data_IF_889230681674
#
_entry.id   IF_889230681674
#
_cell.length_a   1.000
_cell.length_b   1.000
_cell.length_c   1.000
_cell.angle_alpha   90.00
_cell.angle_beta   90.00
_cell.angle_gamma   90.00
#
_symmetry.space_group_name_H-M   'P 1'
#
loop_
_entity.id
_entity.type
_entity.pdbx_description
1 polymer ?
#
# COMPACT_ATOMS: atom_id res chain seq x y z
N UNK A 1 20.47 11.13 -6.61
CA UNK A 1 20.27 11.58 -5.32
C UNK A 1 18.96 11.17 -4.82
N UNK A 2 19.28 10.19 -3.67
CA UNK A 2 17.85 10.04 -3.09
C UNK A 2 17.87 10.46 -1.82
N UNK A 3 16.74 10.46 -0.79
CA UNK A 3 16.82 10.63 0.50
C UNK A 3 16.38 9.36 1.57
N UNK A 4 17.46 9.19 2.32
CA UNK A 4 17.30 8.32 3.01
C UNK A 4 16.68 8.60 4.68
N UNK A 5 16.09 8.08 4.98
CA UNK A 5 16.21 7.77 6.83
C UNK A 5 16.84 6.40 7.61
N UNK A 6 17.72 7.25 8.57
CA UNK A 6 17.75 5.85 9.45
C UNK A 6 17.93 6.28 10.75
N UNK A 7 17.21 5.33 10.93
CA UNK A 7 16.46 4.40 12.63
C UNK A 7 17.56 3.89 13.30
N UNK A 8 18.56 4.06 14.11
CA UNK A 8 19.07 3.79 15.43
C UNK A 8 18.95 4.39 16.80
N UNK A 9 18.82 3.86 17.35
CA UNK A 9 18.92 4.32 18.95
C UNK A 9 20.55 4.70 19.53
N UNK A 10 21.36 4.33 18.48
CA UNK A 10 23.22 4.38 18.97
C UNK A 10 23.04 5.48 17.75
N UNK A 11 23.70 6.75 18.99
CA UNK A 11 24.21 7.68 18.06
C UNK A 11 25.18 7.36 17.15
N UNK A 12 26.26 7.07 17.67
CA UNK A 12 27.51 6.75 16.69
C UNK A 12 27.04 6.07 15.68
N UNK A 13 26.33 4.88 15.43
CA UNK A 13 26.15 4.14 14.29
C UNK A 13 25.21 4.98 13.47
N UNK A 14 24.50 6.27 13.79
CA UNK A 14 23.74 6.73 13.05
C UNK A 14 24.82 7.95 12.06
N UNK A 15 25.48 8.29 12.96
CA UNK A 15 26.61 9.16 12.46
C UNK A 15 27.31 8.52 11.41
N UNK A 16 27.87 7.24 11.79
CA UNK A 16 28.72 6.32 10.86
C UNK A 16 27.87 6.19 9.45
N UNK A 17 27.01 5.70 9.45
CA UNK A 17 25.85 5.82 8.61
C UNK A 17 25.07 6.97 7.84
N UNK A 18 25.31 8.04 8.13
CA UNK A 18 24.71 9.36 7.50
C UNK A 18 26.31 9.65 6.64
N UNK A 19 27.18 9.20 7.48
CA UNK A 19 28.77 10.18 6.80
C UNK A 19 28.83 9.16 5.52
N UNK A 20 28.93 7.73 5.39
CA UNK A 20 28.77 6.52 4.53
C UNK A 20 27.49 6.91 3.47
N UNK A 21 26.71 7.21 3.55
CA UNK A 21 25.56 7.99 2.31
C UNK A 21 25.61 8.97 2.02
N UNK A 22 25.98 10.09 2.45
CA UNK A 22 26.24 11.28 2.17
C UNK A 22 27.42 11.30 1.33
N UNK A 23 28.32 10.49 1.42
CA UNK A 23 29.19 10.41 0.86
C UNK A 23 29.09 9.61 -0.39
N UNK A 24 28.55 8.85 -0.42
CA UNK A 24 27.48 8.39 -1.98
C UNK A 24 26.88 8.99 -2.56
N UNK A 25 26.19 10.42 -2.02
CA UNK A 25 25.53 11.55 -2.88
C UNK A 25 24.42 11.24 -2.69
N UNK A 26 23.76 10.41 -1.29
CA UNK A 26 22.60 10.54 -0.81
C UNK A 26 21.97 12.03 -0.06
N UNK A 27 20.70 12.23 0.41
CA UNK A 27 20.47 13.23 1.27
C UNK A 27 20.09 12.76 2.57
N UNK A 28 20.08 12.89 3.86
CA UNK A 28 20.25 11.70 4.69
C UNK A 28 19.66 12.41 5.98
N UNK A 29 18.52 11.92 6.41
CA UNK A 29 18.09 12.40 8.06
C UNK A 29 18.35 11.35 8.82
N UNK A 30 17.97 11.50 10.23
CA UNK A 30 18.45 10.39 11.35
C UNK A 30 17.18 10.69 12.49
N UNK A 31 16.73 9.59 13.36
CA UNK A 31 16.09 9.29 13.70
C UNK A 31 16.53 8.75 15.05
N UNK A 32 16.47 8.97 16.16
CA UNK A 32 16.78 7.72 17.32
C UNK A 32 15.99 6.68 18.05
N UNK A 33 14.43 6.44 17.62
CA UNK A 33 13.93 5.91 18.02
C UNK A 33 12.43 5.73 16.67
N UNK A 34 11.62 4.54 16.90
CA UNK A 34 10.34 4.74 16.30
C UNK A 34 9.40 5.18 15.78
N UNK A 35 9.35 6.33 17.23
CA UNK A 35 8.50 7.75 17.18
C UNK A 35 8.57 8.74 16.10
N UNK A 36 10.27 9.32 16.78
CA UNK A 36 10.62 10.19 15.50
C UNK A 36 10.61 9.26 13.81
N UNK A 37 11.17 8.39 14.20
CA UNK A 37 11.23 8.04 12.54
C UNK A 37 9.94 7.79 12.12
N UNK A 38 8.92 8.05 12.24
CA UNK A 38 7.27 7.96 11.91
C UNK A 38 6.90 9.14 11.77
N UNK A 39 7.35 10.30 12.48
CA UNK A 39 7.01 11.75 12.64
C UNK A 39 8.17 12.02 11.59
N UNK A 40 8.89 11.87 11.16
CA UNK A 40 9.91 12.49 9.99
C UNK A 40 9.44 11.68 8.73
N UNK A 41 8.74 10.61 8.56
CA UNK A 41 8.27 10.14 7.20
C UNK A 41 7.04 10.33 6.96
N UNK A 42 6.62 11.33 8.18
CA UNK A 42 4.82 11.93 7.50
C UNK A 42 5.19 13.23 7.38
N UNK A 43 6.38 14.14 7.88
CA UNK A 43 7.33 15.31 7.28
C UNK A 43 7.28 14.85 5.68
N UNK A 44 8.37 13.96 5.31
CA UNK A 44 8.68 13.88 3.89
C UNK A 44 9.29 12.51 4.11
N UNK A 45 8.66 12.02 2.95
CA UNK A 45 8.72 10.58 2.75
C UNK A 45 10.43 10.21 2.13
N UNK A 46 10.71 9.18 2.61
CA UNK A 46 12.41 8.57 1.97
C UNK A 46 12.32 8.08 0.77
N UNK A 47 12.75 8.02 0.04
CA UNK A 47 13.23 6.67 -1.21
C UNK A 47 13.93 5.73 -0.45
N UNK A 48 14.01 5.41 0.83
CA UNK A 48 14.30 3.77 1.76
C UNK A 48 14.62 4.14 2.76
N UNK A 49 13.92 3.06 4.24
CA UNK A 49 14.18 3.67 5.49
C UNK A 49 15.75 2.40 5.68
N UNK A 50 16.85 2.66 6.45
CA UNK A 50 17.17 1.64 7.38
C UNK A 50 17.18 1.54 8.64
N UNK A 51 16.34 0.93 9.38
CA UNK A 51 16.08 0.47 10.38
C UNK A 51 16.81 -0.60 11.37
N UNK A 52 17.32 -0.32 12.89
CA UNK A 52 17.71 -0.93 13.83
C UNK A 52 15.91 -1.94 14.31
N UNK A 53 16.47 -2.85 14.34
CA UNK A 53 15.51 -3.95 14.67
C UNK A 53 14.83 -3.59 16.06
N UNK A 54 16.17 -3.20 16.93
CA UNK A 54 15.74 -3.11 18.62
C UNK A 54 16.17 -1.30 19.09
N UNK A 55 15.25 -0.60 19.23
CA UNK A 55 15.42 0.97 19.72
C UNK A 55 14.16 0.81 20.61
N UNK A 56 14.03 1.69 21.50
CA UNK A 56 13.38 2.59 22.95
C UNK A 56 12.01 2.92 21.97
N UNK A 57 10.95 3.36 23.43
CA UNK A 57 9.90 3.90 22.84
C UNK A 57 8.83 2.76 21.66
N UNK A 58 9.45 2.77 20.54
CA UNK A 58 8.82 1.74 19.55
C UNK A 58 10.13 0.77 18.74
N UNK A 59 10.09 -0.16 18.43
CA UNK A 59 11.01 -0.93 18.24
C UNK A 59 11.09 -1.07 16.42
N UNK A 60 12.09 -0.81 15.80
CA UNK A 60 11.86 -1.14 13.77
C UNK A 60 10.77 -2.20 13.54
N UNK A 61 11.02 -3.38 14.27
CA UNK A 61 9.62 -4.19 13.54
C UNK A 61 7.75 -3.52 13.65
N UNK A 62 7.59 -2.56 14.45
CA UNK A 62 6.66 -2.01 15.26
C UNK A 62 6.32 -0.75 14.10
N UNK A 63 7.41 -0.31 13.72
CA UNK A 63 7.54 1.08 12.23
C UNK A 63 7.69 0.05 11.03
N UNK A 64 7.99 -1.12 11.06
CA UNK A 64 7.94 -2.04 10.16
C UNK A 64 6.27 -2.24 9.33
N UNK A 65 5.85 -2.89 10.70
CA UNK A 65 4.41 -3.42 10.69
C UNK A 65 3.95 -2.06 9.99
N UNK A 66 3.74 -1.26 10.65
CA UNK A 66 2.70 0.48 10.75
C UNK A 66 2.93 0.75 9.15
N UNK A 67 4.48 1.05 8.96
CA UNK A 67 4.45 1.20 7.10
C UNK A 67 3.65 0.54 6.40
N UNK A 68 4.14 -1.08 6.00
CA UNK A 68 3.57 -2.37 5.25
C UNK A 68 2.20 -1.88 5.50
N UNK A 69 1.69 -1.83 6.52
CA UNK A 69 0.05 -2.00 6.81
C UNK A 69 -0.64 -0.53 6.03
N UNK A 70 0.34 0.43 5.84
CA UNK A 70 -0.57 2.01 5.45
C UNK A 70 -0.18 1.82 4.02
N UNK A 71 -1.32 2.14 2.88
CA UNK A 71 -1.35 2.25 1.73
C UNK A 71 -0.19 3.01 0.58
N UNK A 72 -0.10 3.95 1.55
CA UNK A 72 0.41 5.25 0.75
C UNK A 72 2.39 4.94 1.25
N UNK A 73 2.39 4.25 2.69
CA UNK A 73 3.49 4.38 3.16
C UNK A 73 4.61 2.33 2.26
N UNK A 74 3.77 1.88 2.50
CA UNK A 74 4.10 0.32 2.31
C UNK A 74 4.35 -0.22 1.33
N UNK A 75 4.92 1.39 -0.09
CA UNK A 75 6.14 0.68 -1.04
C UNK A 75 7.00 1.42 -0.71
N UNK A 76 7.60 2.28 0.43
CA UNK A 76 8.81 2.40 1.01
C UNK A 76 10.01 0.97 1.32
N UNK A 77 11.13 0.99 0.44
CA UNK A 77 11.74 0.04 1.30
C UNK A 77 12.58 0.18 2.57
N UNK A 78 12.27 -0.70 2.82
CA UNK A 78 12.79 -0.86 4.44
C UNK A 78 13.84 -1.94 4.70
N UNK A 79 15.68 -1.04 4.57
CA UNK A 79 16.90 -2.30 5.23
C UNK A 79 16.61 -2.51 6.80
N UNK A 80 16.86 -3.54 7.50
CA UNK A 80 16.63 -4.05 8.63
C UNK A 80 18.06 -4.08 9.53
N UNK A 81 18.57 -3.65 10.34
CA UNK A 81 19.46 -3.65 11.00
C UNK A 81 18.94 -5.01 12.07
N UNK A 82 19.53 -6.32 11.91
CA UNK A 82 19.57 -7.16 13.43
C UNK A 82 20.94 -6.81 14.13
N UNK A 83 20.80 -7.17 15.85
CA UNK A 83 22.18 -7.73 16.37
C UNK A 83 21.89 -9.05 16.28
N UNK A 84 20.76 -9.86 16.26
CA UNK A 84 20.46 -11.19 15.90
C UNK A 84 20.66 -11.77 14.52
N UNK A 85 21.54 -12.97 14.39
CA UNK A 85 22.21 -13.45 13.09
C UNK A 85 20.86 -15.06 12.95
N UNK A 86 20.56 -15.16 13.84
CA UNK A 86 19.38 -16.03 14.27
C UNK A 86 18.27 -16.02 12.80
N UNK A 87 17.86 -17.83 12.41
CA UNK A 87 16.79 -17.78 11.51
C UNK A 87 15.53 -16.98 12.06
N UNK A 88 15.15 -17.39 13.18
CA UNK A 88 13.89 -16.99 13.75
C UNK A 88 13.90 -15.21 13.60
N UNK A 89 14.80 -14.34 13.87
CA UNK A 89 14.61 -12.93 13.52
C UNK A 89 14.39 -12.93 12.34
N UNK A 90 15.52 -13.29 11.54
CA UNK A 90 14.97 -13.16 10.24
C UNK A 90 13.65 -13.42 9.46
N UNK A 91 12.66 -14.66 9.91
CA UNK A 91 11.64 -14.65 9.65
C UNK A 91 10.47 -13.76 9.88
N UNK A 92 11.27 -13.68 11.71
CA UNK A 92 9.92 -12.39 12.05
C UNK A 92 10.00 -10.69 11.48
N UNK A 93 11.31 -10.62 10.86
CA UNK A 93 11.04 -9.21 10.19
C UNK A 93 11.24 -9.17 8.60
N UNK A 94 11.01 -10.37 8.01
CA UNK A 94 10.28 -10.83 6.73
C UNK A 94 8.73 -10.83 7.31
N UNK A 95 8.14 -11.10 7.77
CA UNK A 95 6.57 -11.47 8.25
C UNK A 95 6.49 -9.93 8.61
N UNK A 96 7.10 -9.12 9.09
CA UNK A 96 6.82 -7.89 9.24
C UNK A 96 6.97 -7.03 7.86
N UNK A 97 7.16 -7.47 7.06
CA UNK A 97 7.08 -7.11 5.70
C UNK A 97 8.11 -6.17 5.45
N UNK A 98 10.20 -5.99 5.87
CA UNK A 98 10.83 -5.79 6.13
C UNK A 98 11.56 -6.03 4.45
N UNK A 99 12.08 -5.59 3.13
CA UNK A 99 12.10 -6.20 1.75
C UNK A 99 13.50 -6.49 1.88
N UNK A 100 14.75 -6.13 3.01
CA UNK A 100 16.41 -6.61 3.21
C UNK A 100 16.77 -7.04 4.58
N UNK A 101 17.46 -7.48 5.37
CA UNK A 101 18.56 -7.71 6.36
C UNK A 101 19.80 -7.62 6.01
N UNK A 102 20.24 -6.96 7.24
CA UNK A 102 21.70 -7.26 7.64
C UNK A 102 21.89 -7.37 8.78
N UNK A 103 22.87 -8.44 9.32
CA UNK A 103 23.04 -8.78 10.85
C UNK A 103 24.39 -7.74 11.43
N UNK A 104 24.29 -7.12 12.27
CA UNK A 104 25.15 -6.13 13.00
C UNK A 104 26.63 -7.38 13.61
N UNK A 105 27.27 -7.44 13.08
CA UNK A 105 28.25 -6.35 12.81
C UNK A 105 28.80 -6.68 11.57
N UNK A 106 28.76 -5.85 10.34
CA UNK A 106 28.15 -5.31 9.14
C UNK A 106 29.51 -4.37 8.57
N UNK A 107 29.88 -5.05 7.22
CA UNK A 107 30.87 -4.44 6.40
C UNK A 107 29.96 -3.28 5.69
N UNK A 108 30.35 -2.05 6.40
CA UNK A 108 29.67 -0.90 5.43
C UNK A 108 29.68 -1.15 3.84
N UNK A 109 30.41 -1.51 3.05
CA UNK A 109 30.46 -1.56 1.85
C UNK A 109 29.51 -3.01 1.78
N UNK A 110 28.73 -3.75 2.38
CA UNK A 110 27.82 -4.61 1.99
C UNK A 110 26.44 -3.61 2.35
N UNK A 111 26.27 -3.00 3.01
CA UNK A 111 25.39 -2.35 3.74
C UNK A 111 24.70 -1.58 2.12
N UNK A 112 26.07 -0.73 1.80
CA UNK A 112 25.69 -0.15 0.68
C UNK A 112 25.32 -0.22 -0.42
N UNK A 113 25.52 -1.54 -0.94
CA UNK A 113 25.84 -2.52 -2.05
C UNK A 113 23.68 -2.71 -2.19
N UNK A 114 23.77 -3.16 -0.88
CA UNK A 114 22.19 -3.43 -0.84
C UNK A 114 21.85 -2.59 -0.78
N UNK A 115 21.92 -1.58 0.17
CA UNK A 115 20.49 0.22 -0.47
C UNK A 115 20.44 0.05 -1.78
N UNK A 116 21.83 0.11 -2.24
CA UNK A 116 22.03 0.85 -3.82
C UNK A 116 20.94 -0.10 -4.80
N UNK A 117 21.12 -1.51 -4.67
CA UNK A 117 20.21 -2.38 -5.00
C UNK A 117 18.77 -2.30 -5.02
N UNK A 118 18.73 -2.11 -3.95
CA UNK A 118 16.58 -1.47 -3.55
C UNK A 118 16.74 -0.26 -4.25
N UNK A 119 17.37 1.07 -4.04
CA UNK A 119 17.20 1.60 -4.71
C UNK A 119 16.96 1.54 -6.21
N UNK A 120 17.49 1.07 -7.25
CA UNK A 120 17.21 0.84 -8.21
C UNK A 120 15.95 -0.11 -8.17
N UNK A 121 15.63 -1.44 -7.98
CA UNK A 121 14.52 -1.72 -8.05
C UNK A 121 13.11 -0.67 -7.89
N UNK A 122 13.34 0.46 -7.20
CA UNK A 122 12.10 1.04 -6.66
C UNK A 122 12.59 2.34 -7.91
N UNK A 123 13.72 2.59 -8.56
CA UNK A 123 13.26 3.40 -9.83
C UNK A 123 12.94 2.65 -11.19
N UNK A 124 13.00 1.21 -11.11
CA UNK A 124 12.74 0.51 -12.29
C UNK A 124 11.57 0.94 -12.22
N UNK A 125 11.18 0.28 -11.43
CA UNK A 125 9.47 0.09 -11.41
C UNK A 125 9.11 1.41 -11.12
N UNK A 126 8.63 1.87 -12.56
CA UNK A 126 8.01 2.92 -13.10
C UNK A 126 6.93 2.99 -12.34
N UNK A 127 6.32 4.28 -12.51
CA UNK A 127 5.17 5.27 -11.76
C UNK A 127 3.79 4.57 -11.78
N UNK A 128 3.89 2.87 -12.54
CA UNK A 128 2.34 2.61 -12.40
C UNK A 128 2.80 0.78 -12.07
N UNK A 129 1.56 0.37 -11.20
CA UNK A 129 1.67 -1.16 -11.28
C UNK A 129 1.70 -1.83 -12.16
N UNK A 130 2.70 -3.19 -12.05
CA UNK A 130 3.46 -4.05 -13.24
C UNK A 130 1.82 -5.11 -13.72
N UNK A 131 1.25 -5.21 -12.60
CA UNK A 131 0.11 -6.04 -12.81
C UNK A 131 -1.03 -5.11 -13.94
N UNK A 132 -1.55 -4.45 -13.21
CA UNK A 132 -3.00 -3.54 -14.01
C UNK A 132 -2.53 -2.06 -15.45
N UNK A 133 -1.31 -1.73 -14.71
CA UNK A 133 -0.53 -0.68 -15.76
C UNK A 133 -1.35 0.41 -14.86
N UNK A 134 -2.18 0.65 -14.19
CA UNK A 134 -2.69 1.79 -13.50
C UNK A 134 -1.39 2.67 -12.73
N UNK A 135 -1.73 4.11 -12.48
CA UNK A 135 -0.50 4.82 -11.84
C UNK A 135 -0.93 4.43 -10.35
N UNK A 136 0.68 4.42 -9.93
CA UNK A 136 0.66 3.57 -8.60
C UNK A 136 1.35 4.52 -7.49
N UNK A 137 1.65 4.18 -6.91
CA UNK A 137 1.32 5.08 -4.99
C UNK A 137 1.72 6.52 -5.43
N UNK A 138 3.31 7.06 -6.48
CA UNK A 138 3.46 7.76 -6.39
C UNK A 138 2.54 9.01 -6.70
N UNK A 139 1.96 8.23 -7.91
CA UNK A 139 1.04 8.95 -8.82
C UNK A 139 -0.39 9.44 -8.29
N UNK A 140 -0.12 7.95 -7.10
CA UNK A 140 -1.81 8.59 -5.99
C UNK A 140 -1.41 9.67 -5.45
N UNK A 141 -0.34 9.77 -4.48
CA UNK A 141 0.58 10.70 -3.98
C UNK A 141 -0.03 12.57 -4.49
N UNK A 142 0.72 12.67 -5.40
CA UNK A 142 0.86 13.46 -6.54
C UNK A 142 -0.76 13.97 -6.88
N UNK A 143 -1.37 12.91 -7.39
CA UNK A 143 -2.86 13.71 -7.47
C UNK A 143 -3.32 14.06 -6.10
N UNK A 144 -3.64 13.58 -4.81
CA UNK A 144 -4.23 13.55 -3.29
C UNK A 144 -3.43 15.22 -3.73
N UNK A 145 -2.00 15.43 -3.30
CA UNK A 145 -1.60 16.68 -3.48
C UNK A 145 -1.78 17.87 -3.72
N UNK A 146 -1.77 17.64 -5.37
CA UNK A 146 -2.52 18.66 -6.54
C UNK A 146 -3.77 19.15 -6.15
N UNK A 147 -4.69 17.95 -5.63
CA UNK A 147 -6.21 18.51 -5.34
C UNK A 147 -6.15 19.35 -3.96
N UNK A 148 -5.40 19.23 -2.99
CA UNK A 148 -5.45 20.16 -1.90
C UNK A 148 -4.46 21.14 -1.99
N UNK A 149 -3.54 21.40 -2.73
CA UNK A 149 -2.99 22.47 -3.24
C UNK A 149 -3.86 23.53 -4.31
N UNK A 150 -5.42 22.94 -4.76
CA UNK A 150 -6.27 23.58 -5.99
C UNK A 150 -7.74 23.98 -4.69
N UNK A 151 -7.10 23.40 -3.30
CA UNK A 151 -7.87 24.17 -2.14
C UNK A 151 -9.43 23.29 -2.91
N UNK A 152 -9.93 22.24 -2.95
CA UNK A 152 -10.65 21.52 -3.81
C UNK A 152 -11.37 20.20 -2.25
N UNK A 153 -11.97 19.91 -2.24
CA UNK A 153 -13.08 18.95 -1.66
C UNK A 153 -13.20 17.53 -2.60
N UNK A 154 -12.51 16.37 -2.21
CA UNK A 154 -12.91 15.05 -2.96
C UNK A 154 -12.58 13.86 -1.88
N UNK A 155 -13.25 12.70 -2.58
CA UNK A 155 -13.25 11.60 -2.11
C UNK A 155 -12.21 10.66 -2.38
N UNK A 156 -11.60 10.11 -1.34
CA UNK A 156 -10.46 8.71 -1.29
C UNK A 156 -11.20 7.31 -1.35
N UNK A 157 -11.23 7.00 -2.17
CA UNK A 157 -11.74 5.61 -1.97
C UNK A 157 -11.03 4.42 -2.41
N UNK A 158 -11.20 3.91 -1.30
CA UNK A 158 -9.97 2.75 -1.05
C UNK A 158 -11.11 1.16 -1.17
N UNK A 159 -10.64 0.44 -2.37
CA UNK A 159 -11.44 -0.89 -3.20
C UNK A 159 -10.32 -1.98 -2.75
N UNK A 160 -10.52 -3.18 -1.75
CA UNK A 160 -9.89 -3.58 -1.49
C UNK A 160 -11.00 -5.38 -1.57
N UNK A 161 -10.34 -6.53 -2.92
CA UNK A 161 -11.26 -7.75 -2.97
C UNK A 161 -11.19 -8.31 -1.75
N UNK A 162 -12.32 -8.90 -2.11
CA UNK A 162 -12.88 -9.90 -0.16
C UNK A 162 -12.04 -10.93 -0.80
N UNK A 163 -11.31 -11.74 0.42
CA UNK A 163 -11.04 -13.26 -0.05
C UNK A 163 -10.05 -13.46 -1.38
N UNK A 164 -9.18 -12.64 -1.71
CA UNK A 164 -8.65 -12.77 -2.85
C UNK A 164 -7.63 -13.87 -2.51
N UNK A 165 -6.82 -13.44 -1.23
CA UNK A 165 -5.86 -14.41 -1.18
C UNK A 165 -6.06 -16.07 -1.58
N UNK A 166 -6.88 -16.62 -0.22
CA UNK A 166 -7.65 -17.74 -0.58
C UNK A 166 -7.86 -18.07 -2.20
N UNK A 167 -8.79 -17.18 -3.15
CA UNK A 167 -8.96 -17.07 -4.13
C UNK A 167 -7.78 -17.50 -5.77
N UNK A 168 -6.70 -16.61 -4.79
CA UNK A 168 -5.41 -16.50 -5.61
C UNK A 168 -4.49 -18.26 -5.23
N UNK A 169 -4.95 -18.91 -4.29
CA UNK A 169 -4.11 -19.87 -3.94
C UNK A 169 -4.71 -21.02 -4.60
N UNK A 170 -6.71 -21.02 -4.73
CA UNK A 170 -7.33 -21.80 -5.41
C UNK A 170 -7.00 -21.88 -7.04
N UNK A 171 -7.24 -20.96 -7.31
CA UNK A 171 -7.49 -20.66 -8.90
C UNK A 171 -6.33 -20.52 -9.76
N UNK A 172 -4.58 -19.81 -9.02
CA UNK A 172 -3.82 -19.71 -9.42
C UNK A 172 -3.13 -18.16 -10.00
N UNK A 173 -1.79 -17.91 -9.44
CA UNK A 173 -1.41 -16.91 -9.38
C UNK A 173 -2.34 -16.08 -10.93
N UNK A 174 -1.81 -16.86 -12.13
CA UNK A 174 -1.99 -16.31 -13.43
C UNK A 174 -3.80 -16.27 -13.62
N UNK A 175 -4.81 -16.72 -13.47
CA UNK A 175 -6.59 -15.98 -13.28
C UNK A 175 -6.62 -15.03 -12.07
N UNK A 176 -5.81 -14.74 -11.04
CA UNK A 176 -5.18 -13.57 -9.79
C UNK A 176 -4.92 -12.51 -10.68
N UNK A 177 -4.10 -12.49 -11.16
CA UNK A 177 -3.41 -11.23 -12.50
C UNK A 177 -4.07 -11.15 -13.29
N UNK A 178 -5.03 -12.06 -14.33
CA UNK A 178 -5.77 -11.52 -14.91
C UNK A 178 -7.31 -11.10 -14.27
N UNK A 179 -7.63 -11.43 -13.08
CA UNK A 179 -8.42 -10.89 -12.53
C UNK A 179 -8.25 -9.04 -11.89
N UNK A 180 -7.12 -8.94 -11.52
CA UNK A 180 -6.46 -7.53 -10.83
C UNK A 180 -6.77 -6.73 -12.13
N UNK A 181 -5.98 -7.23 -13.46
CA UNK A 181 -6.09 -6.44 -14.91
C UNK A 181 -7.76 -6.30 -15.20
N UNK A 182 -8.11 -6.93 -15.29
CA UNK A 182 -10.07 -6.99 -16.05
C UNK A 182 -10.28 -5.58 -14.55
N UNK A 183 -10.67 -6.24 -13.17
CA UNK A 183 -11.04 -5.36 -12.05
C UNK A 183 -10.41 -3.67 -12.79
N UNK A 184 -8.60 -3.52 -12.86
CA UNK A 184 -8.09 -2.11 -12.80
C UNK A 184 -9.08 -1.34 -14.55
N UNK A 185 -9.38 -2.48 -15.22
CA UNK A 185 -10.34 -1.75 -16.64
C UNK A 185 -11.49 -1.11 -16.05
N UNK A 186 -12.18 -2.24 -15.95
CA UNK A 186 -13.64 -2.26 -15.49
C UNK A 186 -13.93 -1.00 -14.10
N UNK A 187 -13.14 -0.77 -13.73
CA UNK A 187 -13.06 0.69 -12.57
C UNK A 187 -12.59 1.45 -13.93
N UNK A 188 -11.62 2.20 -14.77
CA UNK A 188 -11.43 2.80 -15.32
C UNK A 188 -12.74 3.50 -16.29
N UNK A 189 -13.22 2.27 -16.32
CA UNK A 189 -14.70 2.59 -17.41
C UNK A 189 -15.61 3.14 -16.71
N UNK A 190 -15.63 2.23 -15.55
CA UNK A 190 -17.04 3.00 -14.70
C UNK A 190 -16.64 4.61 -14.14
N UNK A 191 -15.44 5.23 -13.63
CA UNK A 191 -15.31 6.49 -13.75
C UNK A 191 -15.22 7.16 -15.09
N UNK A 192 -14.73 6.99 -16.29
CA UNK A 192 -15.32 7.56 -17.43
C UNK A 192 -16.82 7.57 -17.44
N UNK A 193 -17.78 6.63 -17.44
CA UNK A 193 -19.11 6.72 -17.61
C UNK A 193 -19.63 7.57 -16.71
N UNK A 194 -18.77 7.69 -15.46
CA UNK A 194 -19.84 8.49 -14.43
C UNK A 194 -19.05 9.96 -14.67
N UNK A 195 -18.32 10.46 -15.01
CA UNK A 195 -17.39 11.48 -15.19
C UNK A 195 -18.24 12.45 -15.98
N UNK A 196 -18.83 11.60 -17.24
CA UNK A 196 -19.12 12.19 -18.77
C UNK A 196 -18.30 12.70 -19.54
N UNK A 197 -16.84 12.87 -19.61
CA UNK A 197 -16.40 12.16 -20.33
C UNK A 197 -15.44 13.71 -20.49
N UNK A 198 -15.43 15.12 -20.21
CA UNK A 198 -14.75 15.87 -19.96
C UNK A 198 -15.13 17.06 -19.20
N UNK A 199 -13.23 17.58 -18.52
CA UNK A 199 -13.94 18.62 -17.64
C UNK A 199 -12.40 18.56 -16.81
N UNK A 200 -12.29 19.77 -16.27
CA UNK A 200 -10.98 19.66 -14.95
C UNK A 200 -10.95 18.66 -13.81
N UNK A 201 -12.21 18.05 -13.35
CA UNK A 201 -12.08 17.32 -12.12
C UNK A 201 -12.18 15.96 -12.87
N UNK A 202 -11.74 15.51 -13.90
CA UNK A 202 -11.74 14.11 -13.86
C UNK A 202 -11.19 13.18 -12.69
N UNK A 203 -12.05 11.85 -12.69
CA UNK A 203 -11.53 11.22 -11.90
C UNK A 203 -9.87 10.22 -12.26
N UNK A 204 -8.91 10.15 -11.20
CA UNK A 204 -7.90 8.84 -10.78
C UNK A 204 -8.03 8.02 -10.36
N UNK A 205 -7.93 7.25 -11.39
CA UNK A 205 -7.49 5.34 -10.79
C UNK A 205 -6.40 5.46 -10.60
N UNK A 206 -5.60 4.68 -9.65
CA UNK A 206 -4.45 4.07 -9.42
C UNK A 206 -4.78 2.65 -8.70
N UNK A 207 -3.15 1.88 -8.43
CA UNK A 207 -3.33 0.34 -7.87
C UNK A 207 -2.08 0.61 -6.88
N UNK A 208 -2.31 0.15 -5.93
CA UNK A 208 -1.90 0.10 -5.12
C UNK A 208 -0.28 -1.05 -5.14
N UNK A 209 -1.15 -2.11 -4.96
CA UNK A 209 -0.65 -3.89 -5.14
C UNK A 209 -1.50 -4.31 -4.70
N UNK A 210 -1.25 -5.73 -4.76
CA UNK A 210 -1.96 -6.72 -4.82
C UNK A 210 -3.97 -6.51 -5.43
N UNK A 211 -4.89 -6.77 -4.21
CA UNK A 211 -6.22 -6.17 -4.65
C UNK A 211 -6.29 -4.75 -4.31
N UNK A 212 -5.27 -4.15 -4.09
CA UNK A 212 -5.95 -2.71 -3.56
C UNK A 212 -5.34 -1.40 -4.57
N UNK A 213 -6.73 -0.84 -4.60
CA UNK A 213 -7.23 -0.12 -5.64
C UNK A 213 -7.24 1.43 -4.99
N UNK A 214 -6.96 2.47 -5.85
CA UNK A 214 -7.63 3.89 -5.29
C UNK A 214 -8.50 4.48 -6.17
N UNK A 215 -9.68 5.48 -6.05
CA UNK A 215 -10.17 6.15 -6.50
C UNK A 215 -10.11 7.45 -6.43
N UNK A 216 -9.79 8.63 -6.74
CA UNK A 216 -10.49 9.80 -6.27
C UNK A 216 -11.07 10.23 -7.24
N UNK A 217 -11.61 11.04 -6.69
CA UNK A 217 -13.18 11.64 -7.31
C UNK A 217 -13.76 12.53 -6.27
N UNK A 218 -14.77 13.56 -6.77
CA UNK A 218 -15.34 14.28 -6.49
C UNK A 218 -16.46 13.16 -5.23
N UNK A 219 -16.60 14.16 -3.70
CA UNK A 219 -17.63 13.79 -3.06
C UNK A 219 -19.07 13.36 -3.62
N UNK A 220 -19.58 14.40 -4.26
CA UNK A 220 -20.79 13.75 -4.82
C UNK A 220 -20.88 12.46 -5.96
N UNK A 221 -19.76 11.91 -6.85
CA UNK A 221 -19.70 11.26 -7.37
C UNK A 221 -19.19 9.52 -6.67
N UNK A 222 -18.30 9.90 -5.41
CA UNK A 222 -18.15 8.30 -4.87
C UNK A 222 -18.91 7.51 -4.68
N UNK A 223 -20.00 7.88 -3.89
CA UNK A 223 -21.15 6.93 -3.93
C UNK A 223 -21.57 6.21 -5.46
N UNK A 224 -22.24 6.60 -6.06
CA UNK A 224 -22.56 6.35 -7.07
C UNK A 224 -21.62 5.26 -7.90
N UNK A 225 -20.13 6.52 -8.03
CA UNK A 225 -19.06 5.44 -9.10
C UNK A 225 -18.43 4.14 -8.28
N UNK A 226 -18.36 3.77 -6.95
CA UNK A 226 -18.48 2.82 -5.94
C UNK A 226 -19.89 1.27 -6.30
N UNK A 227 -20.75 2.03 -6.16
CA UNK A 227 -21.53 1.16 -6.50
C UNK A 227 -21.86 0.32 -8.22
N UNK A 228 -21.31 1.21 -9.15
CA UNK A 228 -21.16 0.58 -10.16
C UNK A 228 -19.74 -0.01 -10.61
N UNK A 229 -18.54 0.13 -9.95
CA UNK A 229 -17.45 -0.49 -9.50
C UNK A 229 -17.62 -1.76 -8.57
N UNK A 230 -18.50 -2.01 -7.33
CA UNK A 230 -19.04 -2.69 -7.21
C UNK A 230 -19.57 -4.09 -7.91
N UNK A 231 -20.45 -3.38 -8.66
CA UNK A 231 -21.39 -4.47 -9.49
C UNK A 231 -20.31 -4.80 -10.58
N UNK A 232 -19.54 -4.50 -10.98
CA UNK A 232 -18.75 -4.66 -12.06
C UNK A 232 -17.24 -5.20 -11.44
N UNK A 233 -16.98 -5.42 -10.33
CA UNK A 233 -16.12 -6.32 -9.76
C UNK A 233 -16.57 -7.73 -9.62
N UNK A 234 -18.42 -7.85 -8.98
CA UNK A 234 -18.69 -9.27 -9.22
C UNK A 234 -18.67 -10.06 -10.38
N UNK A 235 -19.15 -8.99 -11.54
CA UNK A 235 -18.97 -9.49 -12.80
C UNK A 235 -17.47 -10.17 -13.20
N UNK A 236 -16.12 -9.99 -13.01
CA UNK A 236 -15.06 -9.97 -13.43
C UNK A 236 -14.97 -11.16 -12.48
N UNK A 237 -15.60 -11.59 -11.13
CA UNK A 237 -14.75 -12.51 -10.74
C UNK A 237 -15.77 -13.41 -10.67
N UNK A 238 -17.05 -13.33 -11.27
CA UNK A 238 -17.82 -14.71 -12.13
C UNK A 238 -17.48 -14.86 -13.17
N UNK A 239 -16.77 -14.40 -14.20
CA UNK A 239 -15.93 -14.40 -15.23
C UNK A 239 -15.01 -15.42 -15.39
N UNK A 240 -14.40 -14.98 -14.04
CA UNK A 240 -12.94 -15.88 -13.86
C UNK A 240 -13.05 -17.16 -13.59
N UNK A 241 -14.11 -17.28 -12.51
CA UNK A 241 -14.20 -19.07 -11.60
C UNK A 241 -14.73 -19.94 -12.68
N UNK A 242 -15.33 -19.30 -13.69
CA UNK A 242 -16.30 -20.41 -14.48
C UNK A 242 -17.56 -20.64 -14.14
N UNK A 243 -18.11 -21.44 -14.88
CA UNK A 243 -19.84 -21.58 -14.81
C UNK A 243 -20.33 -22.33 -13.53
N UNK A 244 -19.97 -22.82 -13.10
CA UNK A 244 -20.24 -24.36 -11.88
C UNK A 244 -20.27 -23.22 -10.54
N UNK A 245 -19.10 -22.22 -10.23
CA UNK A 245 -18.40 -22.07 -9.20
C UNK A 245 -19.15 -20.31 -9.26
N UNK A 246 -19.88 -19.50 -10.25
CA UNK A 246 -20.45 -18.76 -10.61
C UNK A 246 -21.91 -18.64 -10.07
N UNK A 247 -22.11 -19.52 -10.92
CA UNK A 247 -24.14 -20.15 -10.62
C UNK A 247 -24.08 -20.39 -9.21
N UNK A 248 -23.82 -21.16 -8.63
CA UNK A 248 -23.35 -22.06 -7.17
C UNK A 248 -23.28 -20.58 -6.21
N UNK A 249 -21.81 -19.58 -6.68
CA UNK A 249 -21.75 -17.91 -5.78
C UNK A 249 -20.91 -18.63 -4.78
N UNK A 250 -20.23 -19.67 -4.90
CA UNK A 250 -19.24 -20.19 -4.06
C UNK A 250 -17.78 -21.05 -4.94
N UNK A 251 -17.11 -21.18 -4.01
CA UNK A 251 -16.28 -22.50 -4.24
C UNK A 251 -15.35 -23.07 -2.72
N UNK A 252 -14.86 -23.91 -3.66
CA UNK A 252 -13.48 -24.56 -2.06
C UNK A 252 -12.38 -24.22 -1.99
N UNK A 253 -11.95 -23.63 -0.92
CA UNK A 253 -10.60 -23.20 -0.86
C UNK A 253 -10.22 -23.22 0.31
N UNK A 254 -8.73 -22.81 0.59
CA UNK A 254 -8.15 -22.92 1.91
C UNK A 254 -7.81 -22.04 2.64
N UNK A 255 -8.35 -22.35 3.74
CA UNK A 255 -8.01 -20.96 4.87
C UNK A 255 -6.66 -20.62 5.24
N UNK A 256 -6.55 -19.53 6.14
CA UNK A 256 -5.11 -19.42 6.61
C UNK A 256 -4.41 -20.64 7.41
N UNK A 257 -5.84 -21.28 8.15
CA UNK A 257 -5.16 -22.38 9.02
C UNK A 257 -4.73 -23.76 8.26
N UNK A 258 -5.01 -23.65 7.31
CA UNK A 258 -4.59 -24.44 5.53
C UNK A 258 -6.39 -25.54 5.93
N UNK A 259 -6.63 -25.34 6.14
CA UNK A 259 -8.21 -26.02 6.79
C UNK A 259 -9.32 -25.66 5.13
N UNK A 260 -9.71 -26.73 4.46
CA UNK A 260 -10.51 -26.44 3.13
C UNK A 260 -12.27 -26.00 4.02
N UNK A 261 -12.61 -25.00 3.33
CA UNK A 261 -13.91 -24.36 3.66
C UNK A 261 -14.37 -23.39 2.11
N UNK A 262 -15.78 -23.45 2.35
CA UNK A 262 -16.39 -22.98 1.47
C UNK A 262 -15.99 -21.32 1.53
N UNK A 263 -15.64 -20.50 0.50
CA UNK A 263 -15.79 -19.52 0.45
C UNK A 263 -16.62 -18.28 -0.59
N UNK A 264 -17.57 -17.29 -0.49
CA UNK A 264 -18.37 -16.86 -1.58
C UNK A 264 -17.78 -16.28 -2.54
N UNK A 265 -18.20 -16.00 -3.92
CA UNK A 265 -17.01 -15.12 -4.54
C UNK A 265 -17.03 -13.72 -4.50
N UNK A 266 -15.83 -13.78 -4.34
CA UNK A 266 -15.10 -12.49 -4.28
C UNK A 266 -15.99 -11.32 -4.30
N UNK A 267 -16.28 -10.15 -3.69
CA UNK A 267 -16.65 -9.27 -3.21
C UNK A 267 -15.47 -8.03 -3.59
N UNK A 268 -15.82 -6.50 -3.79
CA UNK A 268 -15.00 -5.35 -3.24
C UNK A 268 -15.46 -4.63 -2.18
N UNK A 269 -15.26 -4.87 -0.88
CA UNK A 269 -15.06 -3.93 -0.51
C UNK A 269 -14.31 -2.60 -0.20
N UNK A 270 -15.59 -1.54 0.41
CA UNK A 270 -14.69 -0.40 -0.39
C UNK A 270 -15.02 0.92 0.98
N UNK A 271 -13.66 1.34 1.81
CA UNK A 271 -14.04 2.77 1.95
C UNK A 271 -13.76 4.04 1.40
N UNK A 272 -14.83 4.87 1.85
CA UNK A 272 -14.98 6.36 0.76
C UNK A 272 -14.04 7.25 2.09
N UNK A 273 -13.34 7.85 2.12
CA UNK A 273 -12.86 9.13 2.87
C UNK A 273 -13.39 10.44 2.39
N UNK A 274 -14.31 11.27 2.13
CA UNK A 274 -14.12 12.97 2.47
C UNK A 274 -13.17 13.46 2.57
N UNK A 275 -12.58 13.92 1.60
CA UNK A 275 -11.68 15.30 2.28
C UNK A 275 -12.10 16.25 1.90
N UNK A 276 -12.46 17.67 2.92
CA UNK A 276 -12.63 18.68 3.03
C UNK A 276 -11.19 19.45 2.81
N UNK A 277 -12.07 21.46 2.31
CA UNK A 277 -10.96 22.24 2.02
C UNK A 277 -10.46 23.04 3.53
N UNK A 278 -10.99 22.29 4.52
CA UNK A 278 -10.66 22.43 6.12
C UNK A 278 -10.08 21.57 6.55
N UNK A 279 -9.44 20.15 6.34
CA UNK A 279 -9.11 19.51 6.72
C UNK A 279 -7.39 19.50 6.21
N UNK A 280 -6.46 19.92 7.36
CA UNK A 280 -5.29 19.85 7.44
C UNK A 280 -5.04 18.03 6.50
N UNK A 281 -4.26 17.90 5.49
CA UNK A 281 -3.74 16.88 4.68
C UNK A 281 -2.18 16.39 5.24
N UNK A 282 -2.57 15.30 6.28
CA UNK A 282 -1.26 14.85 5.97
C UNK A 282 -1.21 13.18 5.49
N UNK A 283 -0.67 13.07 4.44
CA UNK A 283 -0.71 11.60 3.81
C UNK A 283 -0.57 10.44 4.18
N UNK A 284 0.55 10.49 4.74
CA UNK A 284 0.38 9.00 6.39
C UNK A 284 -0.63 8.92 7.06
N UNK A 285 -1.32 9.92 7.39
CA UNK A 285 -2.56 10.11 8.29
C UNK A 285 -4.07 9.73 7.67
N UNK A 286 -3.64 10.60 6.14
CA UNK A 286 -4.52 10.37 5.47
C UNK A 286 -4.78 8.46 4.99
N UNK A 287 -3.90 7.73 4.38
CA UNK A 287 -3.76 6.72 4.70
C UNK A 287 -3.86 5.82 5.08
N UNK A 288 -4.11 6.10 6.76
CA UNK A 288 -3.87 5.30 7.91
C UNK A 288 -5.43 5.27 7.94
N UNK A 289 -6.49 6.24 8.00
CA UNK A 289 -7.82 6.52 8.27
C UNK A 289 -8.38 6.11 6.42
N UNK A 290 -8.41 5.85 5.23
CA UNK A 290 -8.85 4.92 4.49
C UNK A 290 -8.82 4.05 4.95
N UNK A 291 -7.18 3.28 4.89
CA UNK A 291 -7.08 1.85 5.45
C UNK A 291 -7.97 1.18 6.60
N UNK A 292 -8.44 2.55 7.77
CA UNK A 292 -9.38 1.85 9.00
C UNK A 292 -10.69 1.96 8.40
N UNK A 293 -11.29 2.84 7.50
CA UNK A 293 -12.52 2.82 6.97
C UNK A 293 -13.07 1.64 5.98
N UNK A 294 -11.78 1.00 5.43
CA UNK A 294 -11.98 0.13 3.94
C UNK A 294 -12.13 -1.39 5.34
N UNK A 295 -10.92 -1.48 6.14
CA UNK A 295 -10.91 -2.52 7.05
C UNK A 295 -12.81 -2.68 7.86
N UNK A 296 -12.94 -1.43 8.32
CA UNK A 296 -14.26 -1.35 8.88
C UNK A 296 -15.88 -1.70 7.64
N UNK A 297 -15.22 -1.48 6.46
CA UNK A 297 -15.94 -1.88 5.55
C UNK A 297 -16.08 -3.30 5.33
N UNK A 298 -15.13 -4.12 5.64
CA UNK A 298 -14.53 -5.53 5.44
C UNK A 298 -15.69 -6.24 6.52
N UNK A 299 -15.50 -5.41 7.79
CA UNK A 299 -16.65 -6.19 8.88
C UNK A 299 -17.94 -6.39 8.72
N UNK A 300 -18.40 -5.17 7.82
CA UNK A 300 -19.98 -5.42 7.41
C UNK A 300 -19.95 -6.25 6.60
N UNK A 301 -19.89 -7.19 6.09
CA UNK A 301 -20.04 -7.69 4.88
C UNK A 301 -18.94 -7.36 3.53
N UNK A 302 -18.82 -8.94 2.78
CA UNK A 302 -18.63 -8.52 1.24
C UNK A 302 -19.35 -7.39 0.25
N UNK A 303 -18.29 -6.85 0.32
CA UNK A 303 -19.61 -5.86 -0.89
C UNK A 303 -19.78 -4.42 -0.28
N UNK A 304 -19.24 -4.71 0.82
CA UNK A 304 -19.51 -3.13 1.62
C UNK A 304 -18.94 -1.67 1.39
N UNK A 305 -19.89 -0.66 1.36
CA UNK A 305 -19.44 0.52 0.95
C UNK A 305 -19.33 1.75 2.06
N UNK A 306 -18.44 1.94 2.95
CA UNK A 306 -18.92 2.97 4.01
C UNK A 306 -18.24 4.23 4.17
N UNK A 307 -18.65 4.87 3.73
CA UNK A 307 -18.40 6.54 4.04
C UNK A 307 -18.09 7.55 5.31
N UNK A 308 -17.26 7.69 5.13
CA UNK A 308 -16.51 9.10 6.27
C UNK A 308 -16.11 10.02 5.95
N UNK A 309 -15.84 11.12 6.46
CA UNK A 309 -15.13 12.30 6.51
C UNK A 309 -13.79 12.16 6.97
N UNK A 310 -12.67 12.87 6.60
CA UNK A 310 -11.46 12.79 7.35
C UNK A 310 -11.04 13.84 8.40
#
# INVERSE_FOLDING_TARGET
MSYLLLCDDNEDMRLMLRDLFRTSGHEVSMAGDGVEALASIAEREPDLVILDHSMPRMSGLDVCRQLKTNPFTARIPIMMLTAQSGVESKVEGFSAGADDYIAKPFDPRELRARVQAMLRLVRREGDRNPTSGLPGGRAIEAEILGRVQRNKSFAVCYLDLDNFKPFADTFGFAVADDVIRALGSAIRDASAEVSGGEGADTDFVGHIGGDDFIVITTAERAGPLMDICSVRCREVIKTAVGPQAAQLGTYAGVDREGRVREFPLAGASVGVLHVTTDTWVNLAHLGMRAAEVKRRAKQKGSGAVLIETA
#
